data_IF_555880230730
#
_entry.id   IF_555880230730
#
_cell.length_a   1.000
_cell.length_b   1.000
_cell.length_c   1.000
_cell.angle_alpha   90.00
_cell.angle_beta   90.00
_cell.angle_gamma   90.00
#
_symmetry.space_group_name_H-M   'P 1'
#
loop_
_entity.id
_entity.type
_entity.pdbx_description
1 polymer ?
#
# COMPACT_ATOMS: atom_id res chain seq x y z
N UNK A 1 25.66 -8.55 -15.38
CA UNK A 1 24.19 -7.52 -15.27
C UNK A 1 23.30 -8.50 -14.18
N UNK A 2 23.67 -8.54 -12.74
CA UNK A 2 22.63 -9.18 -12.03
C UNK A 2 21.74 -8.43 -10.97
N UNK A 3 21.95 -7.12 -10.97
CA UNK A 3 20.76 -6.31 -9.95
C UNK A 3 19.68 -5.89 -10.08
N UNK A 4 19.08 -6.01 -10.60
CA UNK A 4 17.67 -5.56 -10.87
C UNK A 4 15.81 -6.56 -10.60
N UNK A 5 16.56 -8.03 -10.64
CA UNK A 5 15.98 -8.87 -10.49
C UNK A 5 15.52 -8.99 -8.94
N UNK A 6 16.24 -8.33 -7.56
CA UNK A 6 16.20 -8.75 -6.27
C UNK A 6 15.55 -7.78 -5.64
N UNK A 7 15.97 -6.72 -6.24
CA UNK A 7 15.33 -5.46 -5.76
C UNK A 7 13.98 -5.33 -5.76
N UNK A 8 13.73 -5.66 -7.38
CA UNK A 8 11.87 -5.67 -7.58
C UNK A 8 11.23 -7.10 -6.76
N UNK A 9 11.87 -7.77 -6.34
CA UNK A 9 11.46 -9.15 -5.74
C UNK A 9 10.70 -9.13 -4.74
N UNK A 10 11.86 -7.53 -3.75
CA UNK A 10 11.70 -7.22 -2.17
C UNK A 10 10.48 -6.04 -2.25
N UNK A 11 10.71 -5.24 -3.57
CA UNK A 11 9.82 -4.20 -3.48
C UNK A 11 8.02 -4.38 -3.52
N UNK A 12 8.03 -4.99 -4.15
CA UNK A 12 6.97 -5.17 -4.57
C UNK A 12 5.87 -5.91 -3.01
N UNK A 13 6.24 -7.39 -2.70
CA UNK A 13 5.65 -7.36 -0.76
C UNK A 13 5.92 -6.07 0.12
N UNK A 14 6.89 -5.02 -0.21
CA UNK A 14 6.74 -4.13 0.89
C UNK A 14 5.94 -3.21 0.41
N UNK A 15 5.26 -2.83 -1.22
CA UNK A 15 4.70 -1.56 -1.72
C UNK A 15 2.92 -2.21 -1.32
N UNK A 16 2.55 -3.75 -1.35
CA UNK A 16 1.94 -4.23 -0.98
C UNK A 16 1.28 -4.41 -0.06
N UNK A 17 2.48 -4.07 1.46
CA UNK A 17 2.15 -4.04 2.68
C UNK A 17 1.63 -2.73 2.99
N UNK A 18 2.52 -2.07 2.55
CA UNK A 18 2.20 -0.27 2.29
C UNK A 18 0.41 0.08 2.24
N UNK A 19 0.27 -0.23 1.06
CA UNK A 19 -0.84 -0.20 0.45
C UNK A 19 -2.05 -0.68 1.63
N UNK A 20 -1.93 -2.41 1.96
CA UNK A 20 -2.62 -2.57 3.22
C UNK A 20 -2.74 -1.94 4.22
N UNK A 21 -1.51 -1.20 4.81
CA UNK A 21 -1.87 -0.33 5.93
C UNK A 21 -2.22 1.21 6.13
N UNK A 22 -1.97 1.52 4.44
CA UNK A 22 -3.10 2.47 4.03
C UNK A 22 -4.65 2.78 4.41
N UNK A 23 -4.79 1.07 4.16
CA UNK A 23 -6.60 0.74 4.13
C UNK A 23 -6.89 0.49 5.60
N UNK A 24 -6.19 -0.10 6.42
CA UNK A 24 -6.31 0.06 7.74
C UNK A 24 -6.17 1.15 8.54
N UNK A 25 -5.65 2.22 7.99
CA UNK A 25 -5.47 3.99 8.46
C UNK A 25 -6.70 4.13 8.18
N UNK A 26 -7.21 4.29 6.86
CA UNK A 26 -8.33 4.95 6.48
C UNK A 26 -9.45 4.17 7.29
N UNK A 27 -9.62 3.38 8.37
CA UNK A 27 -10.85 3.07 8.54
C UNK A 27 -10.80 2.80 9.92
N UNK A 28 -9.82 3.32 10.31
CA UNK A 28 -9.35 3.97 11.58
C UNK A 28 -9.69 5.51 11.45
N UNK A 29 -9.82 6.07 10.27
CA UNK A 29 -9.25 8.04 10.67
C UNK A 29 -8.11 8.10 10.41
N UNK A 30 -7.16 7.13 10.83
CA UNK A 30 -5.60 7.62 10.80
C UNK A 30 -5.25 8.55 9.29
N UNK A 31 -4.43 9.71 8.94
CA UNK A 31 -4.08 10.15 8.30
C UNK A 31 -2.15 10.20 8.40
N UNK A 32 -2.00 9.89 9.11
CA UNK A 32 -0.30 9.72 9.66
C UNK A 32 0.27 8.71 8.84
N UNK A 33 1.21 8.83 7.18
CA UNK A 33 1.71 8.23 6.53
C UNK A 33 2.84 7.98 7.17
N UNK A 34 3.57 7.01 7.30
CA UNK A 34 4.91 6.70 8.11
C UNK A 34 6.11 6.57 7.17
N UNK A 35 5.48 6.59 5.89
CA UNK A 35 6.99 6.51 4.87
C UNK A 35 7.42 7.49 4.71
N UNK A 36 8.62 7.88 4.32
CA UNK A 36 9.51 8.91 3.21
C UNK A 36 8.66 9.52 2.40
N UNK A 37 8.34 10.56 2.11
CA UNK A 37 7.50 11.32 1.49
C UNK A 37 8.23 11.12 -0.34
N UNK A 38 7.36 10.92 -0.92
CA UNK A 38 7.17 11.00 -2.30
C UNK A 38 8.13 9.32 -3.07
N UNK A 39 8.23 8.58 -1.89
CA UNK A 39 8.99 7.40 -1.72
C UNK A 39 7.71 6.06 -2.61
N UNK A 40 7.85 5.18 -3.30
CA UNK A 40 6.90 3.93 -3.67
C UNK A 40 5.91 3.58 -2.81
N UNK A 41 6.41 3.57 -1.32
CA UNK A 41 5.47 2.90 -0.56
C UNK A 41 4.76 3.80 0.65
N UNK A 42 5.59 5.43 0.24
CA UNK A 42 4.23 6.68 0.97
C UNK A 42 3.31 6.40 -0.20
N UNK A 43 3.56 6.73 -2.13
CA UNK A 43 2.07 6.20 -2.54
C UNK A 43 1.85 5.35 -2.52
N UNK A 44 2.14 4.01 -2.11
CA UNK A 44 1.51 2.84 -1.80
C UNK A 44 0.45 3.03 -0.90
N UNK A 45 0.63 3.66 0.35
CA UNK A 45 -0.19 3.66 1.18
C UNK A 45 -1.31 4.73 1.36
N UNK A 46 -1.07 6.16 0.51
CA UNK A 46 -1.69 7.04 0.07
C UNK A 46 -2.68 5.92 -0.79
N UNK A 47 -2.33 5.35 -1.59
CA UNK A 47 -3.78 4.59 -2.57
C UNK A 47 -4.26 3.65 -2.06
N UNK A 48 -3.98 3.12 -0.85
CA UNK A 48 -4.74 2.10 0.08
C UNK A 48 -5.42 2.97 0.96
N UNK A 49 -5.40 3.91 1.35
CA UNK A 49 -5.91 5.03 2.57
C UNK A 49 -7.32 5.90 1.20
N UNK A 50 -6.43 6.58 0.15
CA UNK A 50 -7.73 7.22 -0.76
C UNK A 50 -8.93 5.86 -1.05
N UNK A 51 -8.51 4.45 -1.52
CA UNK A 51 -9.39 3.23 -2.10
C UNK A 51 -10.25 3.36 -0.87
N UNK A 52 -10.24 3.21 0.26
CA UNK A 52 -11.30 3.40 1.23
C UNK A 52 -11.79 4.09 1.52
N UNK A 53 -11.08 5.65 1.55
CA UNK A 53 -11.87 6.79 1.99
C UNK A 53 -13.28 7.00 0.77
N UNK A 54 -12.77 6.40 -0.72
CA UNK A 54 -12.99 7.21 -1.71
C UNK A 54 -14.36 5.60 -1.64
N UNK A 55 -14.72 4.79 -1.12
CA UNK A 55 -15.43 3.76 -1.16
C UNK A 55 -15.34 2.53 -2.17
N UNK A 56 -14.29 2.87 -2.52
CA UNK A 56 -13.97 1.43 -3.44
C UNK A 56 -13.75 0.31 -2.31
N UNK A 57 -15.02 -0.16 -2.32
CA UNK A 57 -15.32 -1.50 -1.50
C UNK A 57 -14.89 -3.19 -2.22
N UNK A 58 -13.85 -2.68 -2.93
CA UNK A 58 -13.47 -4.17 -3.37
C UNK A 58 -12.56 -4.78 -2.46
N UNK A 59 -12.97 -4.60 -0.99
CA UNK A 59 -12.28 -5.35 -0.18
C UNK A 59 -12.50 -7.41 -0.19
N UNK A 60 -13.49 -7.19 -0.61
CA UNK A 60 -13.91 -8.66 -0.78
C UNK A 60 -13.06 -9.82 -1.84
N UNK A 61 -12.46 -8.43 -2.85
CA UNK A 61 -11.49 -9.25 -3.68
C UNK A 61 -10.26 -9.39 -3.49
N UNK A 62 -9.62 -9.17 -2.04
CA UNK A 62 -8.28 -9.31 -1.41
C UNK A 62 -8.57 -10.76 -0.77
N UNK A 63 -9.73 -10.95 -0.16
CA UNK A 63 -10.01 -12.09 0.53
C UNK A 63 -9.45 -13.98 -0.12
N UNK A 64 -9.75 -14.13 -1.72
CA UNK A 64 -9.39 -15.08 -2.62
C UNK A 64 -7.95 -14.67 -3.37
N UNK A 65 -6.41 -15.66 -2.23
CA UNK A 65 -5.96 -16.08 -2.62
C UNK A 65 -5.22 -16.24 -1.54
#
# INVERSE_FOLDING_TARGET
MHGNIDSSKKLAPMVRRAFRQGLEAASQGEDQNPYVPDSYLYHAWIAGWAALARGWDNAEDLRLS
#
